data_IF_979532186216
#
_entry.id   IF_979532186216
#
_cell.length_a   1.000
_cell.length_b   1.000
_cell.length_c   1.000
_cell.angle_alpha   90.00
_cell.angle_beta   90.00
_cell.angle_gamma   90.00
#
_symmetry.space_group_name_H-M   'P 1'
#
loop_
_entity.id
_entity.type
_entity.pdbx_description
1 polymer ?
#
# COMPACT_ATOMS: atom_id res chain seq x y z
N UNK A 1 -20.75 -29.01 -0.62
CA UNK A 1 -19.89 -27.79 -0.11
C UNK A 1 -19.75 -27.95 1.60
N UNK A 2 -20.47 -27.77 2.04
CA UNK A 2 -20.39 -27.76 3.63
C UNK A 2 -20.18 -29.30 4.14
N UNK A 3 -19.81 -30.53 3.71
CA UNK A 3 -19.60 -31.84 2.97
C UNK A 3 -17.98 -31.65 3.15
N UNK A 4 -17.52 -30.79 2.05
CA UNK A 4 -16.57 -30.71 2.07
C UNK A 4 -15.31 -30.26 2.85
N UNK A 5 -15.81 -28.85 3.05
CA UNK A 5 -15.67 -27.80 4.93
C UNK A 5 -15.31 -29.03 5.71
N UNK A 6 -16.58 -29.45 6.34
CA UNK A 6 -16.30 -30.36 7.33
C UNK A 6 -15.67 -31.75 7.23
N UNK A 7 -14.58 -31.81 5.70
CA UNK A 7 -14.00 -33.02 5.74
C UNK A 7 -12.44 -32.50 5.68
N UNK A 8 -12.01 -31.01 5.02
CA UNK A 8 -10.91 -30.22 5.41
C UNK A 8 -10.84 -30.07 6.40
N UNK A 9 -11.80 -29.38 7.55
CA UNK A 9 -11.26 -29.28 8.58
C UNK A 9 -10.68 -29.90 9.60
N UNK A 10 -10.99 -31.25 9.51
CA UNK A 10 -10.15 -32.24 10.44
C UNK A 10 -8.71 -32.40 10.08
N UNK A 11 -8.64 -32.63 8.72
CA UNK A 11 -7.07 -32.84 7.95
C UNK A 11 -6.63 -31.58 8.31
N UNK A 12 -6.94 -30.96 8.20
CA UNK A 12 -6.29 -28.94 8.64
C UNK A 12 -5.39 -29.10 10.21
N UNK A 13 -6.82 -29.81 10.92
CA UNK A 13 -6.39 -29.66 12.46
C UNK A 13 -5.68 -30.78 12.99
N UNK A 14 -5.71 -32.28 12.34
CA UNK A 14 -4.59 -33.44 11.97
C UNK A 14 -3.26 -32.59 11.72
N UNK A 15 -3.14 -31.88 11.19
CA UNK A 15 -1.82 -31.38 10.26
C UNK A 15 -0.89 -30.06 11.28
N UNK A 16 -2.24 -29.48 11.97
CA UNK A 16 -1.64 -28.37 12.89
C UNK A 16 -1.28 -29.49 14.31
N UNK A 17 -1.96 -30.34 14.65
CA UNK A 17 -1.26 -31.27 15.89
C UNK A 17 -0.06 -31.91 15.87
N UNK A 18 -0.15 -32.47 14.56
CA UNK A 18 1.17 -33.22 14.46
C UNK A 18 2.64 -32.54 13.99
N UNK A 19 2.75 -30.94 14.49
CA UNK A 19 3.83 -30.34 14.55
C UNK A 19 4.69 -30.07 13.02
N UNK A 20 4.20 -30.75 11.92
CA UNK A 20 5.10 -30.85 10.95
C UNK A 20 4.55 -29.49 9.77
N UNK A 21 3.78 -29.04 10.18
CA UNK A 21 3.47 -27.31 9.57
C UNK A 21 3.54 -26.72 10.36
N UNK A 22 3.93 -25.24 9.83
CA UNK A 22 3.92 -23.71 10.91
C UNK A 22 2.34 -23.81 10.97
N UNK A 23 2.08 -23.10 11.83
CA UNK A 23 0.76 -22.85 12.43
C UNK A 23 0.09 -21.85 11.31
N UNK A 24 0.52 -20.84 10.94
CA UNK A 24 0.37 -19.73 9.95
C UNK A 24 0.05 -20.47 8.76
N UNK A 25 0.16 -21.41 8.10
CA UNK A 25 -0.35 -22.49 7.18
C UNK A 25 -2.08 -22.48 7.31
N UNK A 26 -1.69 -23.20 8.51
CA UNK A 26 -3.49 -23.84 9.32
C UNK A 26 -3.99 -22.56 9.13
N UNK A 27 -4.00 -21.57 9.52
CA UNK A 27 -4.58 -20.51 9.98
C UNK A 27 -4.73 -19.23 8.51
N UNK A 28 -3.97 -19.64 7.55
CA UNK A 28 -4.32 -18.99 6.42
C UNK A 28 -5.62 -20.40 5.72
N UNK A 29 -5.00 -21.24 6.08
CA UNK A 29 -6.32 -22.26 5.12
C UNK A 29 -7.75 -21.95 5.66
N UNK A 30 -7.89 -21.99 7.27
CA UNK A 30 -9.09 -21.96 7.71
C UNK A 30 -9.44 -20.60 7.55
N UNK A 31 -8.64 -19.62 7.09
CA UNK A 31 -9.15 -18.44 6.97
C UNK A 31 -9.81 -18.23 5.51
N UNK A 32 -9.35 -18.77 4.63
CA UNK A 32 -9.57 -18.85 2.61
C UNK A 32 -10.77 -19.63 3.01
N UNK A 33 -11.47 -20.86 3.65
CA UNK A 33 -12.26 -21.34 3.86
C UNK A 33 -13.20 -20.53 4.41
N UNK A 34 -13.22 -19.99 5.42
CA UNK A 34 -14.00 -18.93 5.80
C UNK A 34 -14.44 -18.22 5.11
N UNK A 35 -13.44 -17.41 4.08
CA UNK A 35 -13.69 -16.23 2.88
C UNK A 35 -14.75 -17.01 2.08
N UNK A 36 -14.43 -18.16 1.61
CA UNK A 36 -14.92 -19.20 0.69
C UNK A 36 -16.20 -19.17 0.75
N UNK A 37 -17.12 -19.01 2.51
CA UNK A 37 -17.73 -19.39 2.71
C UNK A 37 -19.16 -18.36 2.98
N UNK A 38 -18.25 -17.21 2.99
CA UNK A 38 -18.67 -15.48 3.25
C UNK A 38 -18.84 -15.36 1.61
N UNK A 39 -18.51 -15.39 1.03
CA UNK A 39 -17.96 -14.87 -0.09
C UNK A 39 -19.36 -15.64 -1.08
N UNK A 40 -20.11 -17.07 -0.70
CA UNK A 40 -21.00 -17.56 -1.06
C UNK A 40 -22.74 -17.36 -0.20
N UNK A 41 -22.00 -16.78 0.73
CA UNK A 41 -23.51 -15.90 1.44
C UNK A 41 -23.82 -14.66 1.23
N UNK A 42 -22.78 -13.72 0.63
CA UNK A 42 -23.12 -12.58 0.83
C UNK A 42 -23.03 -12.31 -1.04
N UNK A 43 -22.71 -13.01 -1.66
CA UNK A 43 -22.67 -12.71 -3.07
C UNK A 43 -22.20 -11.87 -3.47
N UNK A 44 -22.61 -11.00 -4.68
CA UNK A 44 -21.85 -10.01 -5.25
C UNK A 44 -21.02 -9.04 -4.38
N UNK A 45 -21.37 -8.62 -2.81
CA UNK A 45 -21.24 -7.44 -2.15
C UNK A 45 -19.33 -8.29 -1.62
N UNK A 46 -19.28 -9.10 -1.70
CA UNK A 46 -18.12 -10.06 -0.92
C UNK A 46 -16.52 -8.83 -1.61
N UNK A 47 -16.80 -8.99 -2.79
CA UNK A 47 -15.68 -7.96 -2.78
C UNK A 47 -15.08 -6.76 -2.46
N UNK A 48 -16.30 -5.70 -2.42
CA UNK A 48 -16.28 -4.66 -2.18
C UNK A 48 -16.18 -4.14 -0.37
N UNK A 49 -16.69 -5.33 0.20
CA UNK A 49 -16.75 -5.44 1.66
C UNK A 49 -15.32 -5.43 1.77
N UNK A 50 -14.58 -6.77 1.12
CA UNK A 50 -13.24 -6.93 1.17
C UNK A 50 -12.24 -5.96 0.63
N UNK A 51 -12.51 -5.05 -0.16
CA UNK A 51 -11.87 -4.02 -0.35
C UNK A 51 -11.70 -2.77 0.58
N UNK A 52 -12.66 -2.80 1.36
CA UNK A 52 -13.01 -1.36 2.46
C UNK A 52 -12.37 -2.80 3.79
N UNK A 53 -12.12 -3.75 3.77
CA UNK A 53 -11.19 -4.31 5.13
C UNK A 53 -9.77 -4.30 4.30
N UNK A 54 -9.15 -4.53 3.50
CA UNK A 54 -8.06 -4.17 3.51
C UNK A 54 -7.56 -3.03 3.68
N UNK A 55 -8.22 -1.52 3.74
CA UNK A 55 -7.83 -0.22 3.79
C UNK A 55 -8.07 -0.08 5.40
N UNK A 56 -9.23 -0.73 6.25
CA UNK A 56 -9.25 -0.79 7.41
C UNK A 56 -8.35 -1.17 7.86
N UNK A 57 -7.72 -2.60 7.70
CA UNK A 57 -6.83 -3.80 8.31
C UNK A 57 -5.63 -2.79 7.79
N UNK A 58 -5.26 -1.71 6.69
CA UNK A 58 -3.82 -1.42 6.56
C UNK A 58 -3.65 -0.37 7.56
N UNK A 59 -4.70 0.50 7.57
CA UNK A 59 -4.84 1.99 8.77
C UNK A 59 -4.77 1.05 10.12
N UNK A 60 -5.75 0.15 10.81
CA UNK A 60 -6.17 -0.14 12.42
C UNK A 60 -5.33 -1.55 12.57
N UNK A 61 -4.96 -2.09 12.04
CA UNK A 61 -4.77 -3.82 12.05
C UNK A 61 -3.35 -4.32 10.92
N UNK A 62 -2.11 -3.81 11.82
CA UNK A 62 -1.25 -4.90 11.29
C UNK A 62 -0.96 -5.87 12.08
N UNK A 63 -1.57 -5.41 13.10
CA UNK A 63 -1.49 -6.52 14.64
C UNK A 63 -0.93 -8.73 14.25
N UNK A 64 -1.41 -8.87 12.91
CA UNK A 64 -1.59 -10.41 12.93
C UNK A 64 -0.11 -10.38 12.03
N UNK A 65 1.24 -10.39 12.44
CA UNK A 65 2.25 -10.43 11.99
C UNK A 65 2.63 -12.03 12.04
N UNK A 66 1.68 -12.75 10.97
CA UNK A 66 2.45 -14.42 11.13
C UNK A 66 3.99 -14.40 11.45
N UNK A 67 4.31 -15.18 12.56
CA UNK A 67 6.01 -15.58 12.67
C UNK A 67 6.30 -16.18 11.21
N UNK A 68 7.22 -15.50 10.43
CA UNK A 68 7.46 -16.32 9.57
C UNK A 68 9.12 -17.19 9.68
N UNK A 69 9.38 -17.20 11.19
CA UNK A 69 10.69 -17.63 11.91
C UNK A 69 11.68 -16.98 11.88
N UNK A 70 11.75 -15.76 11.34
CA UNK A 70 12.38 -14.40 11.05
C UNK A 70 11.98 -13.19 11.16
N UNK A 71 12.57 -12.04 11.73
CA UNK A 71 12.16 -10.75 11.89
C UNK A 71 10.90 -9.98 10.89
N UNK A 72 10.46 -11.33 9.61
CA UNK A 72 9.75 -10.48 8.36
C UNK A 72 8.47 -10.48 8.93
N UNK A 73 7.39 -9.31 8.68
CA UNK A 73 6.31 -9.58 9.53
C UNK A 73 5.14 -9.56 8.15
N UNK A 74 4.24 -10.60 7.77
CA UNK A 74 2.99 -10.04 7.06
C UNK A 74 1.76 -9.47 7.35
N UNK A 75 1.43 -8.52 6.66
CA UNK A 75 0.23 -7.64 7.09
C UNK A 75 -0.92 -8.82 7.00
N UNK A 76 -1.61 -8.11 7.19
CA UNK A 76 -3.50 -8.61 7.63
C UNK A 76 -3.73 -8.15 6.16
N UNK A 77 -3.56 -6.99 5.82
CA UNK A 77 -3.87 -6.90 4.43
C UNK A 77 -3.74 -7.07 3.19
N UNK A 78 -2.39 -7.74 3.59
CA UNK A 78 -1.44 -8.44 2.43
C UNK A 78 -2.38 -9.96 1.99
N UNK A 79 -2.79 -10.27 3.16
CA UNK A 79 -3.58 -11.82 3.14
C UNK A 79 -4.63 -11.39 2.90
N UNK A 80 -5.62 -10.81 3.48
CA UNK A 80 -6.96 -10.11 2.52
C UNK A 80 -6.91 -9.80 1.15
N UNK A 81 -5.88 -9.49 0.50
CA UNK A 81 -5.70 -8.70 -0.60
C UNK A 81 -5.72 -10.26 -1.73
N UNK A 82 -4.79 -11.19 -0.93
CA UNK A 82 -4.61 -12.34 -1.62
C UNK A 82 -5.55 -13.30 -1.70
N UNK A 83 -6.39 -13.53 -0.35
CA UNK A 83 -7.81 -13.78 -0.48
C UNK A 83 -9.08 -14.11 -1.86
N UNK A 84 -8.63 -12.29 -1.52
CA UNK A 84 -9.64 -11.23 -2.87
C UNK A 84 -9.54 -11.75 -4.12
N UNK A 85 -8.12 -11.59 -3.91
CA UNK A 85 -7.72 -12.20 -5.72
C UNK A 85 -7.36 -13.58 -5.85
N UNK A 86 -7.03 -14.74 -5.16
CA UNK A 86 -7.33 -15.88 -5.50
C UNK A 86 -8.84 -16.28 -5.70
N UNK A 87 -9.53 -15.95 -4.77
CA UNK A 87 -11.06 -15.59 -4.88
C UNK A 87 -11.92 -15.12 -6.23
N UNK A 88 -11.36 -14.34 -6.55
CA UNK A 88 -11.19 -13.72 -8.34
C UNK A 88 -10.95 -14.14 -9.67
N UNK A 89 -9.63 -14.63 -9.18
CA UNK A 89 -9.06 -15.02 -10.34
C UNK A 89 -9.65 -16.77 -10.49
N UNK A 90 -9.63 -17.08 -9.62
CA UNK A 90 -10.51 -18.87 -9.06
C UNK A 90 -11.95 -18.48 -9.63
N UNK A 91 -12.57 -17.37 -9.82
CA UNK A 91 -14.05 -17.44 -10.33
C UNK A 91 -14.78 -17.04 -12.15
N UNK A 92 -13.26 -16.24 -12.20
CA UNK A 92 -12.81 -16.12 -13.70
C UNK A 92 -12.69 -17.21 -14.37
N UNK A 93 -11.74 -18.01 -13.75
CA UNK A 93 -11.51 -19.42 -14.63
C UNK A 93 -12.04 -20.31 -14.52
N UNK A 94 -13.01 -20.59 -13.22
CA UNK A 94 -13.29 -21.93 -13.32
C UNK A 94 -15.19 -21.67 -12.87
N UNK A 95 -15.86 -20.66 -13.06
CA UNK A 95 -16.94 -20.71 -12.70
C UNK A 95 -17.38 -19.86 -13.75
N UNK A 96 -16.68 -18.87 -14.55
CA UNK A 96 -17.27 -17.91 -15.47
C UNK A 96 -16.60 -18.40 -16.60
N UNK A 97 -15.55 -19.14 -16.55
CA UNK A 97 -14.42 -19.75 -17.71
C UNK A 97 -14.46 -18.73 -19.02
N UNK A 98 -14.02 -17.67 -18.38
CA UNK A 98 -14.03 -16.26 -19.24
C UNK A 98 -12.51 -15.63 -18.60
N UNK A 99 -11.64 -15.08 -18.88
CA UNK A 99 -10.36 -14.42 -18.12
C UNK A 99 -11.23 -12.67 -18.99
N UNK A 100 -11.68 -12.52 -18.40
CA UNK A 100 -12.25 -11.19 -19.14
C UNK A 100 -12.09 -10.06 -18.14
N UNK A 101 -11.33 -9.31 -18.19
CA UNK A 101 -10.97 -8.00 -17.77
C UNK A 101 -11.36 -6.85 -18.27
N UNK A 102 -12.14 -6.02 -17.84
CA UNK A 102 -13.24 -4.78 -18.19
C UNK A 102 -12.17 -4.20 -18.92
N UNK A 103 -12.35 -4.00 -20.29
CA UNK A 103 -11.14 -3.22 -21.06
C UNK A 103 -10.46 -1.93 -20.84
N UNK A 104 -9.61 -1.32 -20.36
CA UNK A 104 -8.64 -0.44 -20.44
C UNK A 104 -7.40 -0.07 -20.58
N UNK A 105 -6.83 0.88 -21.01
CA UNK A 105 -5.58 1.22 -21.75
C UNK A 105 -4.28 0.74 -20.76
N UNK A 106 -4.90 0.56 -18.70
CA UNK A 106 -3.92 0.27 -17.93
C UNK A 106 -3.51 -1.01 -18.12
N UNK A 107 -4.72 -1.95 -18.79
CA UNK A 107 -4.53 -3.33 -18.07
C UNK A 107 -2.68 -4.11 -19.29
N UNK A 108 -2.70 -3.48 -20.31
CA UNK A 108 -1.56 -3.96 -20.79
C UNK A 108 -0.18 -3.73 -19.87
N UNK A 109 -0.48 -2.31 -19.82
CA UNK A 109 0.79 -1.82 -19.41
C UNK A 109 1.23 -2.77 -17.68
N UNK A 110 0.02 -2.94 -16.57
CA UNK A 110 -0.01 -3.76 -15.78
C UNK A 110 0.46 -5.69 -16.09
N UNK A 111 -0.22 -5.71 -16.82
CA UNK A 111 0.38 -7.21 -17.59
C UNK A 111 1.62 -7.17 -17.59
N UNK A 112 1.96 -6.56 -18.69
CA UNK A 112 3.79 -6.24 -18.76
C UNK A 112 4.52 -6.10 -17.46
N UNK A 113 4.01 -5.05 -16.66
CA UNK A 113 4.88 -5.22 -15.73
C UNK A 113 4.93 -6.44 -14.30
N UNK A 114 3.83 -7.30 -14.31
CA UNK A 114 3.51 -8.60 -13.85
C UNK A 114 4.68 -9.61 -14.68
N UNK A 115 4.51 -8.94 -16.27
CA UNK A 115 4.96 -10.20 -16.72
C UNK A 115 6.99 -10.16 -16.04
N UNK A 116 7.50 -8.80 -16.37
CA UNK A 116 8.61 -8.31 -15.81
C UNK A 116 9.17 -9.36 -15.02
N UNK A 117 8.42 -8.96 -13.82
CA UNK A 117 8.25 -8.91 -12.27
C UNK A 117 8.72 -10.25 -11.90
N UNK A 118 8.06 -11.14 -13.10
CA UNK A 118 8.25 -12.99 -12.59
C UNK A 118 9.34 -13.10 -13.50
N UNK A 119 9.38 -12.65 -14.86
CA UNK A 119 10.78 -12.99 -15.09
C UNK A 119 12.08 -12.51 -15.18
N UNK A 120 11.93 -11.40 -14.26
CA UNK A 120 13.36 -10.97 -13.67
C UNK A 120 13.75 -11.43 -12.41
N UNK A 121 12.38 -12.64 -11.71
CA UNK A 121 12.49 -12.93 -10.35
C UNK A 121 13.57 -14.37 -10.44
N UNK A 122 13.06 -15.15 -11.97
CA UNK A 122 13.97 -16.33 -12.20
C UNK A 122 14.98 -15.94 -12.94
N UNK A 123 14.56 -15.19 -13.40
CA UNK A 123 16.24 -14.34 -14.22
C UNK A 123 17.34 -14.17 -13.15
N UNK A 124 16.95 -13.36 -11.97
CA UNK A 124 18.03 -13.11 -10.74
C UNK A 124 18.76 -14.43 -10.41
N UNK A 125 17.82 -15.48 -10.03
CA UNK A 125 17.89 -16.77 -10.10
C UNK A 125 19.15 -17.93 -10.63
N UNK A 126 18.91 -17.34 -12.05
CA UNK A 126 19.29 -18.17 -13.12
C UNK A 126 21.10 -17.88 -13.26
N UNK A 127 21.15 -15.59 -13.35
CA UNK A 127 22.35 -15.60 -13.14
C UNK A 127 22.98 -14.76 -12.41
N UNK A 128 22.61 -15.05 -11.36
CA UNK A 128 23.66 -14.88 -10.01
C UNK A 128 24.93 -14.99 -9.65
N UNK A 129 25.46 -14.52 -9.24
CA UNK A 129 26.94 -14.60 -9.17
C UNK A 129 26.80 -15.24 -7.94
N UNK A 130 27.83 -16.94 -8.40
CA UNK A 130 27.38 -18.26 -7.68
C UNK A 130 28.70 -17.72 -6.24
N UNK A 131 29.80 -17.13 -6.13
CA UNK A 131 30.72 -16.84 -5.39
C UNK A 131 29.51 -15.96 -4.35
N UNK A 132 28.28 -15.36 -4.29
CA UNK A 132 27.77 -14.83 -3.78
C UNK A 132 26.82 -15.68 -2.80
N UNK A 133 27.27 -15.55 -0.88
CA UNK A 133 27.05 -16.49 -0.09
C UNK A 133 25.20 -16.14 -0.07
N UNK A 134 24.56 -16.73 0.11
CA UNK A 134 22.87 -17.15 0.30
C UNK A 134 22.77 -17.19 1.79
N UNK A 135 22.14 -16.87 2.20
CA UNK A 135 21.52 -17.14 3.66
C UNK A 135 19.68 -17.76 3.46
N UNK A 136 19.56 -18.86 4.40
CA UNK A 136 18.37 -19.66 4.36
C UNK A 136 17.05 -18.73 3.50
N UNK A 137 17.37 -17.37 4.48
CA UNK A 137 15.56 -16.91 4.03
C UNK A 137 15.55 -16.02 2.84
N UNK A 138 16.76 -16.19 2.08
CA UNK A 138 16.79 -15.04 1.09
C UNK A 138 15.75 -15.42 -0.27
N UNK A 139 15.66 -17.00 -0.45
CA UNK A 139 14.50 -17.10 -1.45
C UNK A 139 13.01 -17.00 -1.08
N UNK A 140 12.79 -17.05 0.51
CA UNK A 140 11.45 -16.83 0.79
C UNK A 140 11.14 -15.37 0.44
N UNK A 141 12.46 -14.18 1.43
CA UNK A 141 12.36 -12.88 0.71
C UNK A 141 11.65 -12.78 -0.27
N UNK A 142 12.61 -13.31 -1.17
CA UNK A 142 12.37 -12.63 -2.96
C UNK A 142 11.17 -13.59 -2.82
N UNK A 143 10.81 -14.76 -3.07
CA UNK A 143 9.32 -15.02 -3.37
C UNK A 143 8.18 -13.99 -2.38
N UNK A 144 8.24 -14.01 -1.38
CA UNK A 144 7.28 -12.88 -0.88
C UNK A 144 7.29 -11.15 -1.29
N UNK A 145 8.37 -11.04 -1.58
CA UNK A 145 8.96 -9.68 -2.51
C UNK A 145 7.57 -10.00 -4.16
N UNK A 146 8.44 -10.98 -4.83
CA UNK A 146 7.13 -10.96 -6.13
C UNK A 146 5.82 -11.09 -5.45
N UNK A 147 5.30 -12.07 -4.89
CA UNK A 147 3.91 -11.61 -4.43
C UNK A 147 3.44 -10.67 -4.22
N UNK A 148 4.32 -9.65 -3.52
CA UNK A 148 3.99 -8.25 -3.19
C UNK A 148 3.78 -7.75 -4.64
N UNK A 149 4.80 -7.47 -5.38
CA UNK A 149 4.72 -6.85 -6.41
C UNK A 149 4.10 -7.47 -7.64
N UNK A 150 3.50 -8.62 -7.82
CA UNK A 150 2.04 -9.36 -8.32
C UNK A 150 1.05 -9.02 -7.85
N UNK A 151 0.52 -9.15 -6.69
CA UNK A 151 -0.50 -8.94 -5.77
C UNK A 151 -1.23 -7.29 -6.22
N UNK A 152 -0.38 -6.44 -6.05
CA UNK A 152 -0.53 -4.82 -6.42
C UNK A 152 -1.07 -4.39 -7.33
N UNK A 153 -0.11 -4.74 -8.34
CA UNK A 153 -0.87 -4.22 -9.86
C UNK A 153 -2.14 -5.29 -9.90
N UNK A 154 -2.17 -6.57 -9.96
CA UNK A 154 -3.51 -7.38 -10.03
C UNK A 154 -4.40 -6.83 -9.05
N UNK A 155 -4.37 -6.52 -7.77
CA UNK A 155 -5.38 -5.81 -7.52
C UNK A 155 -5.97 -4.19 -7.64
N UNK A 156 -5.14 -3.70 -8.29
CA UNK A 156 -5.56 -2.56 -9.06
C UNK A 156 -6.66 -3.42 -10.00
N UNK A 157 -6.58 -4.07 -10.76
CA UNK A 157 -7.37 -4.93 -11.97
C UNK A 157 -8.49 -4.98 -11.31
N UNK A 158 -8.63 -5.88 -10.16
CA UNK A 158 -9.82 -6.55 -9.23
C UNK A 158 -10.50 -5.62 -9.23
N UNK A 159 -10.15 -4.38 -8.30
CA UNK A 159 -10.38 -2.94 -7.64
C UNK A 159 -11.84 -2.38 -9.15
N UNK A 160 -10.79 -2.19 -10.14
CA UNK A 160 -11.29 -2.08 -11.47
C UNK A 160 -12.79 -2.26 -11.69
N UNK A 161 -12.73 -3.86 -12.06
CA UNK A 161 -13.49 -4.53 -12.54
C UNK A 161 -15.00 -4.61 -11.42
N UNK A 162 -14.57 -4.75 -10.22
CA UNK A 162 -15.46 -5.37 -9.25
C UNK A 162 -16.39 -4.24 -8.39
N UNK A 163 -15.36 -2.56 -8.28
CA UNK A 163 -15.84 -1.44 -7.43
C UNK A 163 -16.82 -0.70 -8.13
N UNK A 164 -17.59 -0.42 -9.42
CA UNK A 164 -18.18 0.02 -9.73
C UNK A 164 -18.91 1.07 -9.73
N UNK A 165 -20.00 0.66 -8.19
CA UNK A 165 -21.06 1.39 -7.44
C UNK A 165 -20.03 2.94 -7.05
N UNK A 166 -20.31 4.00 -6.54
CA UNK A 166 -19.90 5.14 -6.45
C UNK A 166 -19.86 5.40 -4.70
N UNK A 167 -21.44 4.11 -4.24
CA UNK A 167 -21.33 4.25 -2.86
C UNK A 167 -20.00 3.44 -2.35
N UNK A 168 -19.42 2.77 -2.63
CA UNK A 168 -18.58 2.01 -2.50
C UNK A 168 -16.97 2.75 -2.32
N UNK A 169 -17.26 3.66 -3.17
CA UNK A 169 -15.64 4.91 -3.54
C UNK A 169 -16.09 5.58 -2.60
N UNK A 170 -17.20 6.30 -2.23
CA UNK A 170 -17.79 7.15 -0.66
C UNK A 170 -17.39 6.48 0.22
N UNK A 171 -17.43 5.19 0.42
CA UNK A 171 -17.06 4.72 1.84
C UNK A 171 -15.73 4.20 2.24
N UNK A 172 -14.90 3.96 1.10
CA UNK A 172 -13.54 3.87 0.97
C UNK A 172 -12.90 5.52 1.47
N UNK A 173 -13.27 6.50 0.38
CA UNK A 173 -12.97 7.55 1.32
C UNK A 173 -13.42 8.41 2.55
N UNK A 174 -14.94 7.80 3.06
CA UNK A 174 -14.72 8.33 4.19
C UNK A 174 -14.06 7.56 5.53
N UNK A 175 -13.99 6.34 5.35
CA UNK A 175 -12.65 4.92 5.69
C UNK A 175 -11.27 5.51 6.16
N UNK A 176 -10.96 6.74 5.04
CA UNK A 176 -9.39 7.22 4.57
C UNK A 176 -9.43 8.54 5.72
N UNK A 177 -10.70 9.16 5.32
CA UNK A 177 -10.93 10.48 6.53
C UNK A 177 -11.20 9.93 8.33
N UNK A 178 -11.85 9.29 7.96
CA UNK A 178 -11.96 8.98 9.84
C UNK A 178 -10.69 8.01 10.21
N UNK A 179 -9.91 7.46 9.46
CA UNK A 179 -9.12 7.19 10.01
C UNK A 179 -7.40 7.94 10.05
N UNK A 180 -7.86 9.25 9.32
CA UNK A 180 -6.90 10.70 9.31
C UNK A 180 -7.17 11.57 10.77
N UNK A 181 -8.42 11.42 10.84
CA UNK A 181 -9.27 12.23 11.68
C UNK A 181 -8.61 11.75 13.02
N UNK A 182 -8.67 10.30 13.02
CA UNK A 182 -8.08 9.33 14.63
C UNK A 182 -7.01 9.56 14.64
N UNK A 183 -5.90 9.31 13.54
CA UNK A 183 -4.43 9.55 13.55
C UNK A 183 -4.48 10.89 14.25
N UNK A 184 -4.89 12.06 13.58
CA UNK A 184 -4.73 13.56 14.33
C UNK A 184 -5.73 13.27 16.31
N UNK A 185 -6.69 13.37 16.11
CA UNK A 185 -7.08 13.31 17.91
C UNK A 185 -6.29 12.24 18.77
N UNK A 186 -5.71 11.28 17.96
CA UNK A 186 -4.72 10.58 18.97
C UNK A 186 -3.38 11.28 19.58
N UNK A 187 -2.92 11.45 17.97
CA UNK A 187 -1.76 12.72 18.27
C UNK A 187 -1.75 13.62 19.57
N UNK A 188 -2.71 14.51 19.20
CA UNK A 188 -2.89 15.78 20.06
C UNK A 188 -2.94 15.46 21.79
N UNK A 189 -3.90 13.57 21.45
CA UNK A 189 -4.47 13.23 23.44
C UNK A 189 -3.63 12.28 23.83
N UNK A 190 -3.09 11.65 23.26
CA UNK A 190 -2.44 10.58 23.84
C UNK A 190 -1.44 10.30 22.61
N UNK A 191 0.34 10.68 22.85
CA UNK A 191 1.16 10.32 22.56
C UNK A 191 1.26 8.60 22.16
N UNK A 192 1.28 7.84 23.29
CA UNK A 192 1.25 6.19 23.35
C UNK A 192 0.54 5.64 22.74
N UNK A 193 -0.99 5.41 22.81
CA UNK A 193 -1.80 5.20 21.39
C UNK A 193 -1.23 5.71 20.19
N UNK A 194 -1.23 6.75 19.67
CA UNK A 194 -0.61 7.89 18.66
C UNK A 194 0.40 7.25 17.82
N UNK A 195 1.47 6.80 18.85
CA UNK A 195 2.84 6.13 18.00
C UNK A 195 2.61 4.34 18.19
N UNK A 196 1.68 3.95 18.94
CA UNK A 196 1.07 2.75 18.36
C UNK A 196 0.57 2.54 17.19
N UNK A 197 -0.32 3.16 16.96
CA UNK A 197 -1.09 3.61 15.88
C UNK A 197 -0.38 4.26 14.27
N UNK A 198 0.37 4.81 14.74
CA UNK A 198 1.32 5.42 13.44
C UNK A 198 2.13 4.64 13.17
N UNK A 199 3.45 4.09 14.13
CA UNK A 199 4.75 3.06 13.87
C UNK A 199 4.04 1.95 12.98
N UNK A 200 2.51 1.47 12.85
CA UNK A 200 2.28 0.55 12.30
C UNK A 200 1.18 0.28 11.20
N UNK A 201 0.68 1.24 10.97
CA UNK A 201 -0.87 1.72 9.66
C UNK A 201 -0.76 3.09 9.18
N UNK A 202 -0.11 3.93 9.80
CA UNK A 202 -0.33 5.70 8.81
C UNK A 202 0.83 6.51 8.60
N UNK A 203 1.91 5.81 8.54
CA UNK A 203 3.25 6.14 7.77
C UNK A 203 3.40 6.53 6.63
N UNK A 204 4.31 6.70 5.98
CA UNK A 204 4.37 7.28 4.75
C UNK A 204 3.51 7.77 3.93
N UNK A 205 2.57 7.38 2.50
CA UNK A 205 2.25 7.98 1.64
C UNK A 205 0.50 8.06 2.15
N UNK A 206 0.34 7.86 3.80
CA UNK A 206 -1.02 7.48 4.53
C UNK A 206 -1.55 8.71 4.50
N UNK A 207 -0.66 10.12 5.03
CA UNK A 207 -1.18 11.42 5.08
C UNK A 207 -1.78 12.68 3.52
N UNK A 208 -1.01 11.97 2.40
CA UNK A 208 -1.28 12.03 1.22
C UNK A 208 -2.63 11.72 0.64
N UNK A 209 -3.17 10.63 0.69
CA UNK A 209 -4.45 10.06 0.57
C UNK A 209 -5.49 10.73 1.47
N UNK A 210 -4.79 11.19 2.76
CA UNK A 210 -6.12 11.43 3.72
C UNK A 210 -6.20 13.36 3.08
N UNK A 211 -5.22 14.09 3.26
CA UNK A 211 -5.30 15.39 2.50
C UNK A 211 -5.81 15.86 1.18
N UNK A 212 -4.96 14.92 0.38
CA UNK A 212 -6.06 14.68 -1.57
C UNK A 212 -7.67 14.49 -1.14
N UNK A 213 -8.03 13.65 -0.17
CA UNK A 213 -9.56 13.24 -0.61
C UNK A 213 -9.95 14.48 0.53
N UNK A 214 -9.12 14.76 0.94
CA UNK A 214 -10.72 16.24 2.22
C UNK A 214 -10.13 17.30 1.49
N UNK A 215 -9.05 17.80 0.76
CA UNK A 215 -9.20 18.68 -0.03
C UNK A 215 -10.17 18.46 -1.26
N UNK A 216 -10.00 17.64 -2.08
CA UNK A 216 -10.95 17.30 -3.38
C UNK A 216 -12.56 17.51 -3.47
N UNK A 217 -12.64 16.99 -1.87
CA UNK A 217 -14.45 16.93 -1.43
C UNK A 217 -14.23 18.45 -1.08
N UNK A 218 -13.33 18.92 -0.37
CA UNK A 218 -13.95 20.30 -0.05
C UNK A 218 -13.98 21.57 -1.27
N UNK A 219 -12.92 21.43 -2.06
CA UNK A 219 -13.23 21.99 -3.49
C UNK A 219 -14.44 22.09 -4.45
N UNK A 220 -14.56 20.74 -4.52
CA UNK A 220 -15.22 19.92 -5.76
C UNK A 220 -16.82 19.52 -5.48
N UNK A 221 -16.96 19.44 -4.03
CA UNK A 221 -18.22 18.61 -4.07
C UNK A 221 -19.07 19.46 -3.43
N UNK A 222 -20.24 19.95 -4.74
CA UNK A 222 -21.32 20.80 -4.54
C UNK A 222 -22.16 21.00 -3.73
N UNK A 223 -22.74 19.89 -3.59
CA UNK A 223 -23.73 19.61 -2.44
C UNK A 223 -23.20 19.49 -0.99
N UNK A 224 -21.88 19.70 -0.64
CA UNK A 224 -21.55 19.47 0.70
C UNK A 224 -21.39 20.86 1.76
N UNK A 225 -22.14 20.73 2.73
CA UNK A 225 -22.20 22.28 3.31
C UNK A 225 -21.11 22.60 3.76
N UNK A 226 -20.85 24.25 4.28
CA UNK A 226 -19.85 25.03 4.13
C UNK A 226 -19.08 24.88 5.08
N UNK A 227 -20.02 24.54 6.65
CA UNK A 227 -18.84 24.18 7.79
C UNK A 227 -18.46 22.55 7.34
N UNK A 228 -18.64 21.61 6.83
CA UNK A 228 -17.97 20.37 6.51
C UNK A 228 -16.62 20.92 5.56
N UNK A 229 -16.61 21.70 4.61
CA UNK A 229 -15.56 22.05 4.06
C UNK A 229 -14.58 22.53 4.43
N UNK A 230 -15.44 23.89 5.70
CA UNK A 230 -14.21 24.72 6.40
C UNK A 230 -13.42 23.37 6.99
N UNK A 231 -14.00 22.59 7.87
CA UNK A 231 -13.58 21.28 8.86
C UNK A 231 -12.78 20.72 7.92
N UNK A 232 -12.71 19.90 6.65
CA UNK A 232 -12.05 19.37 5.74
C UNK A 232 -10.34 20.33 5.68
N UNK A 233 -11.14 21.61 5.16
CA UNK A 233 -9.82 22.05 4.95
C UNK A 233 -8.74 22.53 6.15
N UNK A 234 -9.33 22.57 7.18
CA UNK A 234 -8.76 22.68 8.72
C UNK A 234 -8.10 21.34 9.13
N UNK A 235 -8.58 20.29 8.10
CA UNK A 235 -8.20 19.09 8.47
C UNK A 235 -6.88 18.75 7.37
N UNK A 236 -6.75 19.53 6.79
CA UNK A 236 -5.38 19.67 5.94
C UNK A 236 -4.27 20.47 6.30
N UNK A 237 -4.94 21.72 6.79
CA UNK A 237 -3.98 22.26 7.54
C UNK A 237 -3.04 21.70 8.65
N UNK A 238 -4.39 20.95 9.96
CA UNK A 238 -3.49 20.37 10.86
C UNK A 238 -2.92 19.46 10.14
N UNK A 239 -2.96 18.41 9.00
CA UNK A 239 -1.97 17.55 8.56
C UNK A 239 -0.49 17.95 8.43
N UNK A 240 -1.00 19.82 7.17
CA UNK A 240 0.55 20.25 6.82
C UNK A 240 1.52 20.43 8.33
N UNK A 241 0.59 21.05 9.09
CA UNK A 241 1.13 21.44 10.50
C UNK A 241 2.28 20.56 10.88
N UNK A 242 0.88 19.67 11.10
CA UNK A 242 1.90 18.06 11.54
C UNK A 242 3.44 17.69 10.98
N UNK A 243 2.99 17.12 9.78
CA UNK A 243 4.21 16.54 8.88
C UNK A 243 4.88 17.82 8.16
N UNK A 244 4.47 18.60 8.19
CA UNK A 244 5.38 19.36 7.33
C UNK A 244 6.58 20.68 8.23
N UNK A 245 5.81 21.22 9.62
CA UNK A 245 6.10 21.67 10.36
C UNK A 245 6.71 20.89 11.70
N UNK A 246 6.26 20.02 12.02
CA UNK A 246 6.47 19.39 13.62
C UNK A 246 7.39 17.69 13.26
N UNK A 247 7.18 17.94 11.92
CA UNK A 247 7.79 16.33 10.99
C UNK A 247 8.75 16.65 9.75
N UNK A 248 9.35 18.03 10.04
CA UNK A 248 10.45 18.57 9.01
C UNK A 248 11.37 17.82 8.28
N UNK A 249 11.75 16.75 9.09
CA UNK A 249 13.34 15.81 8.98
C UNK A 249 12.40 14.70 8.05
N UNK A 250 11.72 14.58 8.10
CA UNK A 250 10.60 12.64 7.05
C UNK A 250 10.04 13.59 5.56
N UNK A 251 10.61 13.36 4.98
CA UNK A 251 10.31 14.36 3.62
C UNK A 251 9.32 13.21 2.85
N UNK A 252 9.42 11.39 2.98
CA UNK A 252 8.07 10.78 2.26
C UNK A 252 7.11 11.39 3.45
N UNK A 253 7.14 11.45 4.66
CA UNK A 253 5.31 12.33 5.38
C UNK A 253 4.79 13.28 4.48
N UNK A 254 5.88 14.26 4.07
CA UNK A 254 5.38 15.37 3.66
C UNK A 254 5.36 16.03 2.08
N UNK A 255 6.44 15.44 1.67
CA UNK A 255 6.44 15.82 -0.12
C UNK A 255 5.39 15.34 -0.73
N UNK A 256 4.90 14.02 -0.94
CA UNK A 256 4.00 13.58 -1.76
C UNK A 256 2.55 13.95 -1.38
N UNK A 257 2.26 14.72 -0.10
CA UNK A 257 1.47 14.93 0.31
C UNK A 257 0.94 16.69 -0.12
N UNK A 258 1.89 17.70 -0.36
CA UNK A 258 1.73 18.52 -1.46
C UNK A 258 2.16 18.48 -2.91
N UNK A 259 2.31 17.44 -3.26
CA UNK A 259 2.31 16.99 -4.63
C UNK A 259 1.25 16.84 -5.16
N UNK A 260 0.53 16.43 -4.11
CA UNK A 260 -0.95 15.90 -4.24
C UNK A 260 -2.01 16.88 -4.64
N UNK A 261 -1.60 17.36 -3.05
CA UNK A 261 -2.59 18.81 -2.93
C UNK A 261 -2.54 20.18 -4.26
N UNK A 262 -1.29 20.03 -4.51
CA UNK A 262 -0.77 21.23 -5.74
C UNK A 262 -1.67 20.86 -7.35
N UNK A 263 -1.29 19.42 -7.46
CA UNK A 263 -2.54 18.49 -8.53
C UNK A 263 -3.71 18.73 -8.62
N UNK A 264 -4.44 18.99 -7.13
CA UNK A 264 -5.98 19.06 -6.86
C UNK A 264 -6.21 20.60 -7.07
N UNK A 265 -5.62 21.49 -6.49
CA UNK A 265 -5.30 22.99 -6.41
C UNK A 265 -5.16 23.54 -8.09
N UNK A 266 -4.49 22.93 -8.61
CA UNK A 266 -4.17 23.37 -10.37
C UNK A 266 -5.26 22.39 -11.07
N UNK A 267 -6.10 21.69 -10.86
CA UNK A 267 -7.51 21.24 -11.37
C UNK A 267 -8.89 22.15 -11.23
N UNK A 268 -8.18 22.84 -10.16
CA UNK A 268 -9.19 23.40 -9.33
C UNK A 268 -9.22 24.96 -10.08
N UNK A 269 -8.10 25.55 -9.84
CA UNK A 269 -7.62 27.04 -10.07
C UNK A 269 -5.85 27.18 -10.63
N UNK A 270 -6.06 27.45 -11.56
CA UNK A 270 -3.97 27.63 -12.13
C UNK A 270 -3.91 28.61 -11.50
N UNK A 271 -4.68 29.99 -11.02
CA UNK A 271 -3.99 31.05 -10.59
C UNK A 271 -3.69 30.80 -9.14
N UNK A 272 -4.62 29.97 -8.30
CA UNK A 272 -4.43 29.72 -6.91
C UNK A 272 -2.85 28.53 -7.06
N UNK A 273 -3.06 27.58 -8.03
CA UNK A 273 -1.52 26.78 -8.44
C UNK A 273 -0.22 27.76 -8.25
N UNK A 274 -0.47 28.63 -9.30
CA UNK A 274 0.64 29.89 -9.20
C UNK A 274 1.09 30.03 -8.45
N UNK A 275 0.51 31.07 -7.28
CA UNK A 275 0.23 31.86 -6.35
C UNK A 275 1.04 30.96 -4.97
N UNK A 276 0.38 29.45 -5.05
CA UNK A 276 0.93 28.40 -3.65
C UNK A 276 2.50 28.00 -4.25
N UNK A 277 2.55 27.87 -5.90
CA UNK A 277 4.14 27.22 -6.27
C UNK A 277 5.17 28.89 -5.70
N UNK A 278 4.42 29.77 -6.01
CA UNK A 278 5.39 31.02 -5.97
C UNK A 278 5.77 31.19 -4.53
N UNK A 279 5.09 30.87 -3.49
CA UNK A 279 5.12 31.38 -2.20
C UNK A 279 5.83 29.89 -1.62
N UNK A 280 5.57 28.64 -2.11
CA UNK A 280 6.48 27.46 -1.71
C UNK A 280 8.26 27.53 -2.44
N UNK A 281 8.31 28.22 -3.37
CA UNK A 281 8.92 28.36 -4.29
C UNK A 281 10.09 29.34 -3.08
N UNK A 282 9.40 30.09 -2.62
CA UNK A 282 10.04 31.41 -1.89
C UNK A 282 10.45 30.91 -0.30
N UNK A 283 9.68 29.96 -0.07
CA UNK A 283 10.19 29.71 1.23
C UNK A 283 10.91 28.61 1.14
N UNK A 284 11.25 27.48 0.75
CA UNK A 284 12.10 26.99 0.07
C UNK A 284 12.86 28.09 -0.08
N UNK A 285 13.28 28.34 -0.84
CA UNK A 285 14.63 29.26 -1.12
C UNK A 285 15.15 30.03 0.31
N UNK A 286 13.99 30.54 1.01
CA UNK A 286 14.52 31.20 2.20
C UNK A 286 14.78 29.93 2.82
N UNK A 287 14.28 29.01 3.14
CA UNK A 287 15.24 27.97 4.33
C UNK A 287 16.27 26.77 3.52
N UNK A 288 17.10 27.45 1.97
CA UNK A 288 17.40 26.09 1.65
C UNK A 288 18.84 25.51 2.33
N UNK A 289 19.81 26.70 3.25
CA UNK A 289 20.32 26.03 3.76
C UNK A 289 20.10 24.87 4.86
N UNK A 290 18.86 25.07 5.70
CA UNK A 290 18.06 24.17 6.41
C UNK A 290 17.83 22.77 5.59
N UNK A 291 17.28 23.07 4.51
CA UNK A 291 16.72 21.93 4.22
C UNK A 291 17.64 20.83 3.05
N UNK A 292 18.85 22.02 2.33
CA UNK A 292 20.35 21.23 2.10
C UNK A 292 20.91 20.45 3.28
N UNK A 293 21.22 20.76 4.25
CA UNK A 293 21.92 20.42 5.23
C UNK A 293 21.54 19.26 5.91
N UNK A 294 20.03 19.45 6.54
CA UNK A 294 19.39 18.43 7.38
C UNK A 294 18.52 17.10 6.15
N UNK A 295 18.21 17.56 5.24
CA UNK A 295 17.59 16.80 4.19
C UNK A 295 18.88 15.90 3.10
N UNK A 296 19.61 16.66 2.50
CA UNK A 296 20.16 16.45 1.56
C UNK A 296 21.49 15.52 1.97
N UNK A 297 22.13 16.63 2.97
CA UNK A 297 23.89 16.06 3.15
C UNK A 297 23.52 15.10 4.45
N UNK A 298 22.51 15.04 5.24
CA UNK A 298 22.38 14.17 6.47
C UNK A 298 22.02 12.98 5.89
N UNK A 299 21.00 12.79 4.94
CA UNK A 299 20.45 11.22 4.33
C UNK A 299 21.41 10.70 3.60
N UNK A 300 22.33 11.20 2.81
CA UNK A 300 23.75 11.03 1.95
C UNK A 300 24.73 10.47 3.70
N UNK A 301 25.03 11.27 4.52
CA UNK A 301 25.65 10.64 5.62
C UNK A 301 25.19 9.18 6.21
N UNK A 302 24.08 9.29 6.76
CA UNK A 302 22.97 8.46 7.13
C UNK A 302 22.89 7.37 5.78
N UNK A 303 22.88 6.99 4.44
CA UNK A 303 22.80 6.50 3.26
C UNK A 303 24.06 5.37 2.91
N UNK A 304 24.57 4.51 3.71
CA UNK A 304 25.53 3.43 3.21
C UNK A 304 26.67 4.68 3.60
N UNK A 305 27.81 3.87 4.15
CA UNK A 305 29.18 4.25 4.25
C UNK A 305 29.33 4.89 2.56
N UNK A 306 29.35 4.79 1.56
CA UNK A 306 30.10 5.34 0.26
C UNK A 306 29.10 6.45 -0.53
N UNK A 307 27.99 6.69 0.15
CA UNK A 307 26.54 7.18 0.07
C UNK A 307 25.21 7.09 -1.66
N UNK A 308 24.25 7.73 -1.43
CA UNK A 308 23.78 7.03 -1.88
C UNK A 308 23.55 7.07 -3.37
N UNK A 309 24.37 7.97 -4.32
CA UNK A 309 24.91 8.21 -5.44
C UNK A 309 25.30 7.65 -6.10
N UNK A 310 26.66 6.98 -5.46
CA UNK A 310 27.19 5.67 -6.03
C UNK A 310 26.63 4.43 -5.74
N UNK A 311 25.94 3.75 -4.77
CA UNK A 311 24.54 3.06 -5.20
C UNK A 311 23.75 2.50 -6.46
N UNK A 312 23.06 4.18 -6.18
CA UNK A 312 22.41 4.33 -8.01
C UNK A 312 23.29 3.96 -9.46
N UNK A 313 24.66 4.84 -9.02
CA UNK A 313 25.68 4.46 -10.50
C UNK A 313 26.20 3.16 -10.33
N UNK A 314 26.42 2.54 -9.19
CA UNK A 314 26.54 1.01 -9.10
C UNK A 314 25.40 0.07 -9.87
N UNK A 315 24.25 0.38 -9.54
CA UNK A 315 23.42 -0.49 -9.66
C UNK A 315 22.95 -0.04 -11.06
N UNK A 316 23.16 0.81 -12.02
CA UNK A 316 22.93 1.65 -13.42
C UNK A 316 23.96 0.55 -14.17
N UNK A 317 25.32 0.11 -13.62
CA UNK A 317 26.30 -0.08 -13.97
C UNK A 317 26.12 -1.47 -14.24
N UNK A 318 25.36 -2.18 -13.14
CA UNK A 318 25.41 -3.40 -13.21
C UNK A 318 23.98 -4.17 -14.58
N UNK A 319 22.97 -2.91 -14.31
CA UNK A 319 21.88 -3.09 -15.22
C UNK A 319 22.52 -2.71 -16.63
N UNK A 320 23.48 -2.07 -16.87
CA UNK A 320 23.95 -1.69 -18.30
C UNK A 320 24.69 -2.80 -19.06
N UNK A 321 25.55 -3.45 -17.78
CA UNK A 321 26.29 -4.70 -18.06
C UNK A 321 25.77 -5.87 -18.26
N UNK A 322 24.40 -6.36 -18.50
CA UNK A 322 23.09 -7.20 -18.16
C UNK A 322 22.44 -7.46 -19.44
N UNK A 323 22.35 -8.12 -20.14
CA UNK A 323 21.73 -8.32 -21.33
C UNK A 323 20.40 -8.28 -21.25
N UNK A 324 19.39 -8.32 -19.95
CA UNK A 324 17.81 -7.61 -19.67
C UNK A 324 17.46 -7.46 -18.54
N UNK A 325 18.16 -7.60 -17.50
CA UNK A 325 17.64 -7.28 -16.45
C UNK A 325 18.59 -6.96 -15.16
N UNK A 326 19.95 -6.39 -15.52
CA UNK A 326 20.55 -6.85 -14.66
C UNK A 326 21.20 -7.81 -14.00
N UNK A 327 22.10 -7.72 -12.85
CA UNK A 327 22.27 -8.96 -11.74
C UNK A 327 21.91 -9.34 -10.50
#
# INVERSE_FOLDING_TARGET
MIAAILLVTPALGYVAVSRRVDPAFVLGALVGVLALVVWQRRGSHFYEFGILAIVLTGGLVSFFTLPTGRESRIVVSLLITLILLLTWLFHMGWVERRLAVRPSPINRPVFAFVAVMIISYFWSLAFRDPLMFIWSSFPMVQVVALLVNVTFPLLLLMVANKLNEPMWISRLVIIFILLGVTSIVLYFTNQTIHDWFMYRGTRGLFSMWVAAFALSLALFQRKLPTWLRVLLVGLVIVLIYRYFFLGRSWVSGWLPMFVALMVIVYQRSKRAFVILAVLGAIYVSLNFTYYFNNIVLAEEQEGSGTGRVELWERNLGHVANHPLFGV
#
